data_IF_266857810802
#
_entry.id   IF_266857810802
#
_cell.length_a   1.000
_cell.length_b   1.000
_cell.length_c   1.000
_cell.angle_alpha   90.00
_cell.angle_beta   90.00
_cell.angle_gamma   90.00
#
_symmetry.space_group_name_H-M   'P 1'
#
loop_
_entity.id
_entity.type
_entity.pdbx_description
1 polymer ?
#
# COMPACT_ATOMS: atom_id res chain seq x y z
N UNK A 1 -8.37 -31.82 6.37
CA UNK A 1 -7.82 -30.03 5.90
C UNK A 1 -6.88 -30.58 4.91
N UNK A 2 -7.20 -30.16 3.87
CA UNK A 2 -6.86 -30.27 2.42
C UNK A 2 -5.84 -29.78 2.17
N UNK A 3 -4.43 -29.61 1.76
CA UNK A 3 -3.66 -29.09 1.43
C UNK A 3 -3.65 -28.40 0.37
N UNK A 4 -4.02 -26.85 0.68
CA UNK A 4 -4.17 -26.34 -0.66
C UNK A 4 -2.62 -26.60 -1.88
N UNK A 5 -2.97 -27.14 -2.97
CA UNK A 5 -1.94 -26.94 -3.87
C UNK A 5 -1.45 -25.63 -4.57
N UNK A 6 -0.86 -25.28 -3.73
CA UNK A 6 -0.23 -23.66 -4.09
C UNK A 6 0.56 -23.96 -5.62
N UNK A 7 -0.12 -23.63 -6.56
CA UNK A 7 0.68 -23.66 -7.99
C UNK A 7 2.06 -22.64 -8.22
N UNK A 8 3.15 -22.97 -8.61
CA UNK A 8 4.40 -22.55 -9.04
C UNK A 8 4.10 -21.66 -10.50
N UNK A 9 4.01 -20.31 -10.08
CA UNK A 9 3.81 -19.12 -11.26
C UNK A 9 5.76 -18.55 -11.34
N UNK A 10 5.90 -18.53 -12.58
CA UNK A 10 6.81 -17.20 -12.91
C UNK A 10 6.02 -15.67 -13.31
N UNK A 11 6.35 -14.64 -12.77
CA UNK A 11 5.93 -13.18 -12.93
C UNK A 11 7.22 -12.95 -14.03
N UNK A 12 6.48 -11.95 -14.69
CA UNK A 12 7.50 -11.19 -15.79
C UNK A 12 8.71 -10.42 -15.68
N UNK A 13 9.22 -10.53 -14.00
CA UNK A 13 10.63 -10.29 -13.86
C UNK A 13 11.56 -11.49 -13.65
N UNK A 14 10.72 -12.82 -14.13
CA UNK A 14 11.09 -14.07 -14.19
C UNK A 14 11.03 -14.84 -12.12
N UNK A 15 10.53 -14.21 -11.18
CA UNK A 15 10.53 -14.48 -10.09
C UNK A 15 9.24 -15.82 -9.95
N UNK A 16 10.02 -16.92 -9.62
CA UNK A 16 9.26 -18.36 -9.16
C UNK A 16 8.68 -17.71 -7.80
N UNK A 17 7.14 -17.70 -7.98
CA UNK A 17 6.77 -17.70 -6.37
C UNK A 17 5.16 -18.76 -6.69
N UNK A 18 4.32 -19.00 -5.33
CA UNK A 18 3.39 -19.75 -5.14
C UNK A 18 2.49 -19.42 -4.56
N UNK A 19 1.14 -19.20 -5.31
CA UNK A 19 0.10 -19.09 -5.14
C UNK A 19 -1.38 -19.96 -4.88
N UNK A 20 -2.31 -19.73 -3.86
CA UNK A 20 -3.10 -20.24 -3.83
C UNK A 20 -4.58 -19.76 -4.80
N UNK A 21 -4.15 -18.26 -4.37
CA UNK A 21 -5.17 -17.37 -5.21
C UNK A 21 -5.05 -17.19 -6.26
N UNK A 22 -5.94 -16.70 -7.65
CA UNK A 22 -5.42 -16.10 -9.04
C UNK A 22 -5.10 -14.89 -9.14
N UNK A 23 -4.88 -14.22 -8.28
CA UNK A 23 -3.75 -12.86 -8.39
C UNK A 23 -2.94 -13.13 -9.13
N UNK A 24 -2.50 -12.48 -10.56
CA UNK A 24 -0.98 -11.98 -11.00
C UNK A 24 0.04 -11.51 -10.19
N UNK A 25 -0.31 -10.84 -9.07
CA UNK A 25 0.81 -10.34 -8.45
C UNK A 25 1.79 -11.08 -8.04
N UNK A 26 2.77 -10.45 -8.62
CA UNK A 26 4.34 -11.45 -7.67
C UNK A 26 4.62 -10.86 -6.51
N UNK A 27 5.04 -11.61 -5.13
CA UNK A 27 5.06 -11.11 -3.60
C UNK A 27 6.51 -10.68 -3.78
N UNK A 28 7.05 -11.30 -4.25
CA UNK A 28 8.58 -10.96 -4.80
C UNK A 28 9.05 -9.28 -5.47
N UNK A 29 8.10 -9.11 -6.33
CA UNK A 29 8.01 -7.80 -7.14
C UNK A 29 7.79 -7.23 -5.97
N UNK A 30 6.37 -7.14 -5.50
CA UNK A 30 5.98 -5.94 -4.56
C UNK A 30 6.90 -5.74 -3.35
N UNK A 31 7.62 -6.61 -3.34
CA UNK A 31 8.73 -6.44 -1.74
C UNK A 31 9.88 -5.48 -2.53
N UNK A 32 10.48 -5.78 -3.52
CA UNK A 32 11.44 -5.03 -3.87
C UNK A 32 11.03 -4.05 -4.38
N UNK A 33 9.77 -3.42 -5.11
CA UNK A 33 9.25 -2.09 -5.08
C UNK A 33 8.93 -1.39 -3.83
N UNK A 34 9.03 -2.16 -2.75
CA UNK A 34 9.13 -1.05 -1.79
C UNK A 34 10.08 -0.19 -1.19
N UNK A 35 9.47 1.27 -1.54
CA UNK A 35 10.60 2.08 -0.89
C UNK A 35 11.34 2.17 0.32
N UNK A 36 12.45 2.13 0.69
CA UNK A 36 13.27 1.74 1.92
C UNK A 36 12.88 2.64 2.87
N UNK A 37 12.50 4.27 2.28
CA UNK A 37 12.32 5.34 3.34
C UNK A 37 10.88 5.69 3.20
N UNK A 38 10.51 6.70 3.99
CA UNK A 38 9.06 7.54 3.85
C UNK A 38 7.54 6.74 3.92
N UNK A 39 7.35 7.55 4.34
CA UNK A 39 5.43 6.81 5.00
C UNK A 39 5.16 6.15 4.17
N UNK A 40 5.46 5.95 2.47
CA UNK A 40 5.16 4.56 2.22
C UNK A 40 5.80 3.66 2.39
N UNK A 41 6.79 3.60 2.66
CA UNK A 41 7.71 2.33 3.70
C UNK A 41 6.92 1.75 4.52
N UNK A 42 6.01 2.05 4.93
CA UNK A 42 4.75 1.84 6.44
C UNK A 42 4.10 0.97 6.06
N UNK A 43 3.84 0.94 4.30
CA UNK A 43 2.24 0.88 3.67
C UNK A 43 2.76 -0.94 3.42
N UNK A 44 1.42 -1.25 3.34
CA UNK A 44 1.26 -2.65 2.27
C UNK A 44 0.95 -2.58 0.70
N UNK A 45 1.53 -3.20 0.19
CA UNK A 45 1.33 -3.06 -1.52
C UNK A 45 0.13 -2.53 -1.93
N UNK A 46 -1.16 -2.91 -1.65
CA UNK A 46 -2.44 -2.38 -1.97
C UNK A 46 -2.46 -1.09 -1.57
N UNK A 47 -2.49 -0.65 -0.24
CA UNK A 47 -2.30 0.76 0.05
C UNK A 47 -1.31 1.83 -0.89
N UNK A 48 -0.46 1.74 -0.48
CA UNK A 48 0.79 1.70 -1.51
C UNK A 48 0.56 2.44 -3.10
N UNK A 49 0.35 1.17 -3.47
CA UNK A 49 -0.23 1.90 -4.89
C UNK A 49 -1.37 2.40 -5.12
N UNK A 50 -2.23 2.53 -4.08
CA UNK A 50 -3.64 3.44 -3.96
C UNK A 50 -3.07 4.92 -3.88
N UNK A 51 -1.89 5.40 -3.07
CA UNK A 51 -1.67 6.47 -3.18
C UNK A 51 -0.74 6.86 -4.19
N UNK A 52 0.12 5.75 -4.50
CA UNK A 52 0.69 6.34 -6.09
C UNK A 52 -0.07 6.81 -7.02
N UNK A 53 -1.24 5.65 -7.31
CA UNK A 53 -1.86 6.51 -7.96
C UNK A 53 -2.65 7.92 -7.98
N UNK A 54 -3.13 8.21 -6.71
CA UNK A 54 -3.28 9.00 -6.67
C UNK A 54 -2.76 10.60 -6.35
N UNK A 55 -1.09 10.10 -6.99
CA UNK A 55 0.08 11.04 -7.16
C UNK A 55 0.10 11.60 -5.65
N UNK A 56 0.13 10.70 -4.45
CA UNK A 56 0.19 10.82 -3.31
C UNK A 56 2.02 10.52 -3.07
N UNK A 57 2.87 10.84 -3.24
CA UNK A 57 3.89 10.37 -3.07
C UNK A 57 4.61 11.10 -1.55
N UNK A 58 4.17 12.21 -0.97
CA UNK A 58 4.80 13.14 -0.03
C UNK A 58 3.69 13.56 0.81
N UNK A 59 4.42 13.11 1.92
CA UNK A 59 3.28 13.47 3.20
C UNK A 59 2.54 14.90 2.94
N UNK A 60 2.92 15.78 2.52
CA UNK A 60 2.36 17.17 2.28
C UNK A 60 1.05 16.91 1.57
N UNK A 61 1.57 16.21 0.33
CA UNK A 61 0.06 15.65 -0.46
C UNK A 61 -0.41 14.65 -0.15
N UNK A 62 -0.09 13.99 1.47
CA UNK A 62 -1.38 13.51 1.70
C UNK A 62 -2.12 14.57 2.71
N UNK A 63 -1.69 15.67 2.73
CA UNK A 63 -1.91 16.37 4.29
C UNK A 63 -3.63 17.58 3.04
N UNK A 64 -3.20 17.33 1.83
CA UNK A 64 -4.17 18.38 1.14
C UNK A 64 -5.43 16.50 1.48
N UNK A 65 -5.89 15.99 1.78
CA UNK A 65 -6.82 14.81 1.25
C UNK A 65 -7.05 14.79 3.43
N UNK A 66 -8.45 14.45 3.04
CA UNK A 66 -9.13 13.92 4.56
C UNK A 66 -9.03 12.46 4.64
N UNK A 67 -9.37 12.06 6.21
CA UNK A 67 -9.12 10.75 6.43
C UNK A 67 -10.23 9.95 5.73
N UNK A 68 -11.18 10.09 5.07
CA UNK A 68 -12.24 9.69 4.42
C UNK A 68 -12.11 9.67 2.81
N UNK A 69 -11.43 10.75 2.41
CA UNK A 69 -10.93 10.75 1.27
C UNK A 69 -10.02 9.11 0.52
N UNK A 70 -9.05 9.20 1.81
CA UNK A 70 -8.30 8.19 1.72
C UNK A 70 -8.93 6.73 1.58
N UNK A 71 -9.88 6.94 3.02
CA UNK A 71 -10.65 6.06 3.15
C UNK A 71 -11.11 5.14 1.89
N UNK A 72 -11.62 5.97 1.16
CA UNK A 72 -12.42 5.73 0.20
C UNK A 72 -11.51 4.59 -1.31
N UNK A 73 -10.48 5.09 -1.12
CA UNK A 73 -9.36 4.43 -1.75
C UNK A 73 -8.87 3.14 -2.14
N UNK A 74 -9.14 2.05 -2.79
CA UNK A 74 -9.37 0.69 -3.14
C UNK A 74 -7.99 0.02 -3.11
N UNK A 75 -8.01 -0.47 -1.71
CA UNK A 75 -6.84 -1.05 -0.75
C UNK A 75 -6.34 -0.28 0.17
N UNK A 76 -7.21 0.63 1.00
CA UNK A 76 -7.01 1.19 1.93
C UNK A 76 -7.60 0.62 2.99
N UNK A 77 -7.48 0.28 3.82
CA UNK A 77 -8.30 -0.17 4.87
C UNK A 77 -7.88 0.53 6.61
N UNK A 78 -8.61 0.33 7.57
CA UNK A 78 -8.85 0.58 9.17
C UNK A 78 -7.53 0.78 9.90
N UNK A 79 -6.21 -0.19 9.52
CA UNK A 79 -5.31 -0.43 9.82
C UNK A 79 -3.64 0.23 9.53
N UNK A 80 -4.73 1.02 8.20
CA UNK A 80 -3.68 2.12 7.67
C UNK A 80 -3.64 3.65 7.87
N UNK A 81 -4.69 3.62 8.52
CA UNK A 81 -5.14 5.49 8.52
C UNK A 81 -4.33 5.91 9.95
N UNK A 82 -3.93 4.69 10.95
CA UNK A 82 -3.02 5.13 11.90
C UNK A 82 -1.52 5.65 11.87
N UNK A 83 -1.20 4.78 10.30
CA UNK A 83 0.52 4.65 9.93
C UNK A 83 0.27 6.51 9.12
N UNK A 84 -0.85 6.86 9.07
CA UNK A 84 -0.90 7.89 7.97
C UNK A 84 -0.90 9.12 8.89
N UNK A 85 -1.53 8.67 9.93
CA UNK A 85 -1.62 9.79 11.02
C UNK A 85 -0.33 9.72 11.70
N UNK A 86 0.18 9.35 11.81
CA UNK A 86 1.48 9.20 12.26
C UNK A 86 2.76 9.47 11.63
N UNK A 87 2.98 9.55 10.35
CA UNK A 87 3.51 9.92 9.54
C UNK A 87 3.33 12.09 9.16
N UNK A 88 2.16 12.10 9.00
CA UNK A 88 1.89 13.23 8.78
C UNK A 88 2.44 14.00 10.10
N UNK A 89 1.78 13.51 11.27
CA UNK A 89 1.84 13.73 12.81
C UNK A 89 3.90 14.47 12.61
N UNK A 90 4.33 13.28 12.45
CA UNK A 90 6.36 13.55 12.43
C UNK A 90 6.25 14.76 11.49
N UNK A 91 6.00 15.24 10.68
CA UNK A 91 6.14 16.70 9.99
C UNK A 91 5.69 17.50 10.56
N UNK A 92 4.43 17.41 11.92
CA UNK A 92 3.68 18.56 12.17
C UNK A 92 2.74 18.69 11.53
N UNK A 93 2.16 17.87 10.54
CA UNK A 93 1.22 18.15 10.02
C UNK A 93 -0.28 17.29 10.38
N UNK A 94 -1.27 17.65 9.66
CA UNK A 94 -2.47 16.97 9.85
C UNK A 94 -3.08 16.69 8.49
N UNK A 95 -4.17 15.86 8.42
CA UNK A 95 -5.24 15.50 7.46
C UNK A 95 -5.83 16.76 7.24
N UNK A 96 -6.85 16.87 6.64
CA UNK A 96 -7.00 18.14 6.10
C UNK A 96 -8.34 17.73 7.16
N UNK A 97 -9.23 19.04 7.69
CA UNK A 97 -10.29 18.68 8.00
C UNK A 97 -11.82 18.07 6.77
N UNK A 98 -12.29 17.25 7.34
CA UNK A 98 -13.19 16.70 6.10
C UNK A 98 -14.27 17.77 5.77
N UNK A 99 -14.67 17.37 4.44
CA UNK A 99 -15.72 18.33 4.15
C UNK A 99 -17.12 17.93 4.40
#
# INVERSE_FOLDING_TARGET
MTPLKKNLRTCSQGHPYYKSSDCPTCPICEQEQKPESGFLSLLVAPARRALEREGIITVEQLAKYSESDILELHGMGPSTIPKLQSALKAKGLTFRKGK
#
